data_IF_978468108265
#
_entry.id   IF_978468108265
#
_cell.length_a   1.000
_cell.length_b   1.000
_cell.length_c   1.000
_cell.angle_alpha   90.00
_cell.angle_beta   90.00
_cell.angle_gamma   90.00
#
_symmetry.space_group_name_H-M   'P 1'
#
loop_
_entity.id
_entity.type
_entity.pdbx_description
1 polymer ?
#
# COMPACT_ATOMS: atom_id res chain seq x y z
N UNK A 1 -20.72 12.58 -8.88
CA UNK A 1 -20.13 12.00 -7.71
C UNK A 1 -18.76 12.41 -8.65
N UNK A 2 -17.58 13.26 -7.27
CA UNK A 2 -16.07 13.28 -8.10
C UNK A 2 -15.51 11.97 -7.25
N UNK A 3 -14.87 11.31 -7.78
CA UNK A 3 -14.16 10.52 -7.70
C UNK A 3 -12.41 10.98 -7.63
N UNK A 4 -11.50 10.66 -6.32
CA UNK A 4 -10.93 10.98 -5.55
C UNK A 4 -9.32 10.02 -6.20
N UNK A 5 -8.32 10.29 -6.51
CA UNK A 5 -7.17 9.02 -6.71
C UNK A 5 -6.12 9.26 -5.44
N UNK A 6 -5.76 8.65 -4.94
CA UNK A 6 -4.66 8.59 -3.92
C UNK A 6 -3.57 7.52 -4.76
N UNK A 7 -2.55 8.22 -4.98
CA UNK A 7 -1.50 7.15 -5.44
C UNK A 7 -0.09 7.01 -4.76
N UNK A 8 -0.41 5.86 -3.95
CA UNK A 8 0.72 5.73 -2.49
C UNK A 8 2.07 4.66 -3.14
N UNK A 9 2.93 4.76 -3.31
CA UNK A 9 4.40 3.71 -2.62
C UNK A 9 4.41 3.03 -1.79
N UNK A 10 4.65 1.57 -2.04
CA UNK A 10 4.90 1.03 -1.05
C UNK A 10 5.99 1.79 -0.59
N UNK A 11 6.11 1.20 1.09
CA UNK A 11 7.59 1.74 1.62
C UNK A 11 8.61 1.22 1.54
N UNK A 12 9.59 1.78 2.39
CA UNK A 12 11.30 1.07 1.93
C UNK A 12 11.08 -0.30 2.08
N UNK A 13 11.48 -1.52 1.48
CA UNK A 13 11.52 -2.40 1.13
C UNK A 13 13.28 -3.01 2.13
N UNK A 14 13.22 -4.20 1.96
CA UNK A 14 14.68 -5.15 2.79
C UNK A 14 15.52 -5.93 1.80
N UNK A 15 16.44 -4.96 1.41
CA UNK A 15 17.41 -6.09 0.34
C UNK A 15 18.20 -6.95 0.82
N UNK A 16 18.10 -7.02 2.15
CA UNK A 16 19.28 -7.94 2.86
C UNK A 16 18.87 -9.28 3.20
N UNK A 17 17.57 -9.64 2.73
CA UNK A 17 17.18 -10.24 2.97
C UNK A 17 17.13 -11.59 1.70
N UNK A 18 17.24 -13.13 1.70
CA UNK A 18 17.33 -13.69 0.61
C UNK A 18 15.74 -14.45 0.03
N UNK A 19 14.96 -13.33 0.22
CA UNK A 19 13.82 -13.92 -0.23
C UNK A 19 13.30 -13.62 -1.75
N UNK A 20 12.59 -14.32 -2.51
CA UNK A 20 12.38 -13.52 -3.87
C UNK A 20 11.79 -12.46 -3.76
N UNK A 21 11.90 -11.18 -4.81
CA UNK A 21 11.56 -9.78 -5.04
C UNK A 21 10.13 -9.46 -4.50
N UNK A 22 9.19 -10.54 -5.14
CA UNK A 22 7.82 -10.34 -4.63
C UNK A 22 7.69 -10.72 -2.72
N UNK A 23 8.42 -11.37 -2.36
CA UNK A 23 7.78 -11.79 -1.29
C UNK A 23 9.17 -10.73 -0.22
N UNK A 24 9.97 -9.85 -0.62
CA UNK A 24 10.79 -9.20 -0.25
C UNK A 24 9.98 -8.20 1.01
N UNK A 25 9.77 -7.99 2.38
CA UNK A 25 9.57 -7.02 3.51
C UNK A 25 9.77 -6.12 3.53
N UNK A 26 9.03 -5.30 4.42
CA UNK A 26 9.61 -3.56 4.59
C UNK A 26 10.65 -3.87 5.05
N UNK A 27 12.13 -3.22 5.32
CA UNK A 27 12.96 -2.72 6.02
C UNK A 27 12.79 -1.90 7.13
N UNK A 28 13.46 -2.13 8.73
CA UNK A 28 13.04 -1.03 9.40
C UNK A 28 12.67 0.08 9.50
N UNK A 29 13.64 0.53 8.39
CA UNK A 29 13.11 2.25 8.18
C UNK A 29 11.57 2.46 7.58
N UNK A 30 11.45 1.56 6.92
CA UNK A 30 10.16 1.10 5.92
C UNK A 30 8.78 0.55 7.19
N UNK A 31 8.86 -0.03 8.10
CA UNK A 31 8.39 0.15 9.16
C UNK A 31 7.86 0.82 9.95
N UNK A 32 9.06 1.96 9.98
CA UNK A 32 8.65 3.18 10.97
C UNK A 32 7.85 4.42 10.20
N UNK A 33 8.00 4.37 8.73
CA UNK A 33 7.59 5.09 7.79
C UNK A 33 6.26 4.86 7.63
N UNK A 34 5.83 3.58 6.91
CA UNK A 34 4.06 3.59 6.68
C UNK A 34 3.34 3.80 7.85
N UNK A 35 2.97 3.98 8.74
CA UNK A 35 2.29 4.44 9.87
C UNK A 35 2.45 6.08 10.00
N UNK A 36 3.27 6.76 9.41
CA UNK A 36 3.53 8.06 9.36
C UNK A 36 2.96 8.26 7.88
N UNK A 37 2.95 7.60 7.10
CA UNK A 37 2.00 7.89 5.93
C UNK A 37 0.91 7.62 5.88
N UNK A 38 -0.23 6.76 7.14
CA UNK A 38 -1.52 6.58 7.39
C UNK A 38 -1.99 7.69 8.15
N UNK A 39 -1.18 7.71 9.33
CA UNK A 39 -1.00 9.80 9.64
C UNK A 39 -1.20 11.09 9.13
N UNK A 40 -0.19 11.01 7.71
CA UNK A 40 0.08 12.25 7.04
C UNK A 40 -1.23 12.28 6.01
N UNK A 41 -1.99 11.02 5.50
CA UNK A 41 -3.41 10.77 5.35
C UNK A 41 -4.54 11.76 5.86
N UNK A 42 -4.28 10.98 7.29
CA UNK A 42 -5.52 11.91 8.02
C UNK A 42 -5.01 13.33 8.48
N UNK A 43 -3.99 13.79 9.07
CA UNK A 43 -3.83 15.05 8.61
C UNK A 43 -4.19 15.67 7.20
N UNK A 44 -3.88 15.09 6.58
CA UNK A 44 -4.44 16.36 5.10
C UNK A 44 -5.96 16.36 4.65
N UNK A 45 -6.39 15.56 5.59
CA UNK A 45 -8.49 15.35 5.67
C UNK A 45 -8.33 14.03 3.86
N UNK A 46 -7.32 13.16 4.34
CA UNK A 46 -7.64 12.23 2.32
C UNK A 46 -7.53 10.58 3.25
N UNK A 47 -8.83 10.73 4.03
CA UNK A 47 -9.49 9.43 4.24
C UNK A 47 -9.59 8.46 2.86
N UNK A 48 -9.23 7.36 2.58
CA UNK A 48 -9.55 6.61 1.52
C UNK A 48 -10.46 5.80 1.57
N UNK A 49 -11.33 5.58 0.83
CA UNK A 49 -12.92 4.60 0.69
C UNK A 49 -12.49 3.16 0.34
N UNK A 50 -11.74 3.17 -0.54
CA UNK A 50 -11.53 1.73 -0.81
C UNK A 50 -9.54 2.01 -1.64
N UNK A 51 -9.28 0.63 -1.12
CA UNK A 51 -8.02 0.43 -1.09
C UNK A 51 -7.42 -1.03 -2.53
N UNK A 52 -6.73 -0.36 -3.57
CA UNK A 52 -6.15 -1.63 -4.47
C UNK A 52 -4.59 -1.09 -4.13
N UNK A 53 -4.31 -2.43 -3.89
CA UNK A 53 -2.94 -2.58 -3.79
C UNK A 53 -2.11 -3.96 -4.80
N UNK A 54 -0.78 -3.95 -5.23
CA UNK A 54 -0.14 -4.94 -5.21
C UNK A 54 -0.26 -6.12 -4.14
N UNK A 55 -0.09 -7.24 -4.01
CA UNK A 55 -0.20 -8.49 -3.32
C UNK A 55 1.31 -8.76 -3.30
N UNK A 56 2.43 -8.33 -3.40
CA UNK A 56 3.86 -8.09 -3.01
C UNK A 56 4.08 -7.87 -1.64
N UNK A 57 4.47 -8.19 -0.54
CA UNK A 57 4.96 -8.04 0.70
C UNK A 57 4.87 -6.93 1.22
N UNK A 58 6.07 -6.07 0.60
CA UNK A 58 6.16 -5.12 0.91
C UNK A 58 5.24 -3.89 1.09
N UNK A 59 4.08 -3.93 -0.37
CA UNK A 59 2.68 -3.48 -0.68
C UNK A 59 1.87 -3.38 0.52
N UNK A 60 1.29 -4.69 0.29
CA UNK A 60 0.47 -5.29 1.60
C UNK A 60 1.16 -4.79 2.74
N UNK A 61 1.94 -4.86 3.55
CA UNK A 61 2.77 -4.85 4.77
C UNK A 61 2.29 -2.86 4.83
N UNK A 62 2.54 -2.23 3.87
CA UNK A 62 2.33 -0.64 3.61
C UNK A 62 1.00 -0.29 3.70
N UNK A 63 0.00 -0.88 3.06
CA UNK A 63 -1.34 -1.05 2.92
C UNK A 63 -1.79 -1.47 4.48
N UNK A 64 -1.95 -2.41 4.91
CA UNK A 64 -2.19 -2.86 6.10
C UNK A 64 -1.96 -2.19 7.48
N UNK A 65 -1.09 -0.88 7.44
CA UNK A 65 -1.13 0.18 8.35
C UNK A 65 -2.20 1.56 7.83
N UNK A 66 -2.30 1.62 6.91
CA UNK A 66 -3.51 2.43 5.98
C UNK A 66 -4.54 1.82 6.35
N UNK A 67 -5.14 0.26 5.96
CA UNK A 67 -6.26 -0.31 6.69
C UNK A 67 -6.21 -0.09 8.12
N UNK A 68 -6.03 -0.67 9.31
CA UNK A 68 -5.45 -0.01 10.07
C UNK A 68 -6.15 0.75 10.65
N UNK A 69 -5.55 2.11 10.48
CA UNK A 69 -5.53 3.24 10.96
C UNK A 69 -7.25 3.96 10.20
N UNK A 70 -7.65 3.36 9.36
CA UNK A 70 -8.86 4.01 8.58
C UNK A 70 -9.83 2.97 9.03
N UNK A 71 -9.48 1.80 9.60
CA UNK A 71 -10.55 1.24 10.07
C UNK A 71 -11.21 0.08 8.68
N UNK A 72 -11.03 0.03 7.32
CA UNK A 72 -11.23 -0.45 6.55
C UNK A 72 -11.36 -1.88 6.48
N UNK A 73 -12.64 -2.34 5.77
CA UNK A 73 -13.13 -3.75 5.96
C UNK A 73 -12.50 -4.37 5.13
N UNK A 74 -12.42 -6.03 4.73
CA UNK A 74 -11.81 -6.50 3.75
C UNK A 74 -12.34 -6.51 2.32
N UNK A 75 -13.95 -5.82 2.70
CA UNK A 75 -14.75 -5.35 1.18
C UNK A 75 -14.46 -4.52 0.64
N UNK A 76 -13.85 -3.80 1.48
CA UNK A 76 -12.81 -2.05 0.86
C UNK A 76 -11.25 -2.01 0.38
N UNK A 77 -10.76 -3.34 0.20
CA UNK A 77 -9.72 -3.97 0.11
C UNK A 77 -9.47 -4.87 -0.78
N UNK A 78 -8.70 -4.71 -1.84
CA UNK A 78 -8.32 -5.30 -2.67
C UNK A 78 -7.06 -5.85 -3.11
N UNK A 79 -6.47 -7.06 -2.80
CA UNK A 79 -5.14 -7.30 -2.91
C UNK A 79 -5.07 -8.07 -4.40
N UNK A 80 -4.07 -7.90 -5.07
CA UNK A 80 -4.07 -8.13 -6.62
C UNK A 80 -2.65 -8.60 -6.88
N UNK A 81 -1.86 -9.32 -7.70
CA UNK A 81 -0.64 -9.90 -7.75
C UNK A 81 -0.37 -9.40 -9.28
N UNK A 82 -1.60 -8.74 -10.31
CA UNK A 82 -1.68 -8.40 -11.81
C UNK A 82 -0.99 -6.76 -11.01
N UNK A 83 -0.92 -6.05 -10.06
CA UNK A 83 -0.66 -4.49 -10.14
C UNK A 83 0.90 -4.88 -9.72
N UNK A 84 1.70 -6.03 -9.25
CA UNK A 84 3.36 -6.39 -9.38
C UNK A 84 4.00 -5.86 -10.40
N UNK A 85 4.72 -4.83 -10.39
CA UNK A 85 5.35 -4.50 -11.46
C UNK A 85 4.60 -4.06 -12.34
N UNK A 86 3.24 -3.65 -12.39
CA UNK A 86 2.61 -3.34 -13.62
C UNK A 86 3.13 -1.98 -14.11
N UNK A 87 2.62 -1.89 -15.56
CA UNK A 87 2.33 -0.57 -16.39
C UNK A 87 1.25 -0.11 -15.75
N UNK A 88 1.29 1.63 -15.87
CA UNK A 88 0.19 2.53 -15.99
C UNK A 88 -1.17 2.23 -16.54
N UNK A 89 -1.05 1.55 -17.86
CA UNK A 89 -2.54 0.50 -18.07
C UNK A 89 -3.18 -0.23 -17.56
N UNK A 90 -1.89 -1.42 -17.11
CA UNK A 90 -2.84 -2.41 -15.79
C UNK A 90 -3.60 -1.75 -14.90
N UNK A 91 -3.11 -0.28 -14.17
CA UNK A 91 -3.50 0.13 -13.01
C UNK A 91 -4.74 1.19 -13.49
N UNK A 92 -5.22 1.92 -14.41
CA UNK A 92 -6.25 2.54 -15.24
C UNK A 92 -7.27 1.17 -15.76
N UNK A 93 -7.73 0.29 -16.35
CA UNK A 93 -8.42 -0.85 -16.68
C UNK A 93 -9.57 -1.20 -15.65
#
# INVERSE_FOLDING_TARGET
>A
MMIELLILRHAKSDWSTAQRDFDRPLAPRGQRAAPKMAQWLDDNDLPPDRILSSSAVRARQTADFVIEHFGLTENEVTFSDELYLAGSDTWLD
#
